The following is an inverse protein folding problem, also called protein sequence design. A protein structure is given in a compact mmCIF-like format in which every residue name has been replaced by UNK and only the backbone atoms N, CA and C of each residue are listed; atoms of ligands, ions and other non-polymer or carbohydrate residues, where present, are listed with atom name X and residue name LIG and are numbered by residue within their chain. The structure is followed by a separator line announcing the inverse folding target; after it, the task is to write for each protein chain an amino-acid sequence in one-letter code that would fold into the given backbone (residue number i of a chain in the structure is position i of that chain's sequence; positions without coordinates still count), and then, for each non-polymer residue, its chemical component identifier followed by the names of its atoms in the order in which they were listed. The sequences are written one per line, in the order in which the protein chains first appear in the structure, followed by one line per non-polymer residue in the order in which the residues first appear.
data_IF_344087149795
#
_entry.id   IF_344087149795
#
_cell.length_a   1.000
_cell.length_b   1.000
_cell.length_c   1.000
_cell.angle_alpha   90.00
_cell.angle_beta   90.00
_cell.angle_gamma   90.00
#
_symmetry.space_group_name_H-M   'P 1'
#
loop_
_entity.id
_entity.type
_entity.pdbx_description
1 polymer ?
#
# COMPACT_ATOMS: atom_id res chain seq x y z
N UNK A 1 -15.73 -15.92 20.13
CA UNK A 1 -14.22 -15.75 19.35
C UNK A 1 -13.85 -14.68 18.68
N UNK A 2 -13.18 -14.38 17.79
CA UNK A 2 -13.24 -13.47 16.35
C UNK A 2 -12.99 -14.52 15.11
N UNK A 3 -12.99 -14.24 14.08
CA UNK A 3 -13.14 -14.95 12.73
C UNK A 3 -12.48 -13.74 12.08
N UNK A 4 -11.61 -14.47 11.24
CA UNK A 4 -10.85 -13.99 10.25
C UNK A 4 -11.51 -13.40 8.87
N UNK A 5 -12.41 -12.30 8.54
CA UNK A 5 -13.38 -11.95 7.38
C UNK A 5 -12.24 -11.81 6.32
N UNK A 6 -10.98 -10.92 6.29
CA UNK A 6 -9.92 -10.75 5.31
C UNK A 6 -8.67 -10.56 5.60
N UNK A 7 -7.76 -11.03 4.30
CA UNK A 7 -6.48 -10.80 4.40
C UNK A 7 -6.47 -9.60 3.25
N UNK A 8 -6.07 -8.72 3.55
CA UNK A 8 -5.77 -7.80 2.63
C UNK A 8 -4.36 -7.45 2.37
N UNK A 9 -4.06 -7.53 0.70
CA UNK A 9 -2.80 -6.89 0.14
C UNK A 9 -3.09 -5.86 -0.09
N UNK A 10 -1.77 -4.84 0.34
CA UNK A 10 -1.86 -3.42 -0.40
C UNK A 10 -1.18 -3.23 -1.92
N UNK A 11 -0.04 -4.16 -2.04
CA UNK A 11 0.44 -4.81 -3.39
C UNK A 11 0.80 -5.62 -3.70
N UNK A 12 1.44 -5.93 -4.58
CA UNK A 12 2.17 -7.09 -5.10
C UNK A 12 3.99 -6.80 -4.79
N UNK A 13 4.18 -7.69 -3.09
CA UNK A 13 5.52 -7.98 -3.58
C UNK A 13 6.87 -8.36 -4.00
N UNK A 14 7.87 -7.32 -4.26
CA UNK A 14 9.49 -7.88 -4.99
C UNK A 14 10.33 -8.64 -3.36
N UNK A 15 9.85 -7.99 -2.51
CA UNK A 15 11.40 -8.62 -1.85
C UNK A 15 10.99 -10.39 -0.82
N UNK A 16 9.54 -9.75 -0.92
CA UNK A 16 8.79 -11.24 0.00
C UNK A 16 7.67 -12.09 -0.40
N UNK A 17 7.81 -13.46 -0.41
CA UNK A 17 6.32 -13.70 -0.32
C UNK A 17 5.50 -13.45 0.97
N UNK A 18 3.93 -13.51 0.12
CA UNK A 18 2.91 -13.05 0.99
C UNK A 18 2.37 -14.36 1.75
N UNK A 19 1.96 -14.15 2.92
CA UNK A 19 1.48 -15.22 3.86
C UNK A 19 0.27 -15.66 3.55
N UNK A 20 -0.84 -15.05 2.42
CA UNK A 20 -1.89 -14.71 2.25
C UNK A 20 -2.50 -16.16 2.03
N UNK A 21 -2.27 -16.89 1.18
CA UNK A 21 -2.86 -18.48 0.96
C UNK A 21 -2.07 -19.35 2.49
N UNK A 22 -0.95 -19.44 2.90
CA UNK A 22 -1.46 -19.74 4.27
C UNK A 22 -2.25 -19.65 5.62
N UNK A 23 -2.48 -18.23 5.77
CA UNK A 23 -3.30 -17.20 6.63
C UNK A 23 -4.98 -18.00 6.30
N UNK A 24 -4.93 -17.82 4.76
CA UNK A 24 -5.95 -18.52 4.93
C UNK A 24 -6.69 -19.82 4.98
N UNK A 25 -5.11 -20.52 4.70
CA UNK A 25 -5.77 -21.98 5.26
C UNK A 25 -6.20 -22.32 6.67
N UNK A 26 -4.96 -21.40 7.24
CA UNK A 26 -5.12 -21.36 9.03
C UNK A 26 -6.64 -21.14 9.22
N UNK A 27 -6.82 -19.85 8.65
CA UNK A 27 -7.84 -18.91 9.71
C UNK A 27 -9.19 -18.72 9.07
N UNK A 28 -9.16 -18.83 7.93
CA UNK A 28 -10.32 -18.38 7.03
C UNK A 28 -10.06 -17.07 6.43
N UNK A 29 -10.94 -16.70 5.87
CA UNK A 29 -11.23 -15.40 5.27
C UNK A 29 -10.74 -15.75 4.01
N UNK A 30 -11.18 -13.85 3.42
CA UNK A 30 -11.05 -13.54 1.93
C UNK A 30 -9.31 -12.84 1.61
N UNK A 31 -9.45 -13.26 0.25
CA UNK A 31 -7.86 -12.83 0.10
C UNK A 31 -8.16 -11.59 -0.92
N UNK A 32 -7.69 -10.16 -0.44
CA UNK A 32 -8.15 -9.33 -1.63
C UNK A 32 -7.33 -8.73 -1.68
N UNK A 33 -7.16 -7.69 -2.86
CA UNK A 33 -6.63 -6.32 -3.50
C UNK A 33 -7.50 -5.60 -4.31
N UNK A 34 -6.58 -4.93 -5.13
CA UNK A 34 -6.93 -4.33 -6.11
C UNK A 34 -7.33 -4.83 -7.17
N UNK A 35 -8.30 -4.50 -8.36
CA UNK A 35 -8.20 -4.94 -9.50
C UNK A 35 -7.47 -4.87 -10.52
N UNK A 36 -6.66 -3.58 -10.54
CA UNK A 36 -5.62 -3.55 -11.18
C UNK A 36 -4.34 -4.17 -11.12
N UNK A 37 -3.80 -5.43 -10.02
CA UNK A 37 -3.16 -6.23 -10.44
C UNK A 37 -2.76 -6.90 -11.52
N UNK A 38 -3.95 -7.05 -12.21
CA UNK A 38 -4.27 -7.05 -14.01
C UNK A 38 -3.35 -6.80 -14.58
N UNK A 39 -2.83 -5.31 -14.10
CA UNK A 39 -1.97 -4.43 -15.08
C UNK A 39 -0.57 -4.57 -14.67
N UNK A 40 -0.29 -5.18 -13.66
CA UNK A 40 0.73 -5.92 -12.65
C UNK A 40 1.14 -6.84 -13.41
N UNK A 41 0.28 -7.79 -13.61
CA UNK A 41 0.16 -9.58 -13.98
C UNK A 41 1.04 -9.44 -15.53
N UNK A 42 0.25 -8.35 -16.26
CA UNK A 42 0.17 -7.98 -17.84
C UNK A 42 1.69 -7.93 -17.96
N UNK A 43 2.01 -6.68 -17.17
CA UNK A 43 3.80 -6.13 -17.55
C UNK A 43 4.45 -7.25 -17.14
N UNK A 44 4.63 -8.33 -15.88
CA UNK A 44 5.81 -8.70 -15.25
C UNK A 44 5.54 -10.09 -16.63
N UNK A 45 4.19 -10.44 -17.14
CA UNK A 45 4.36 -11.52 -18.02
C UNK A 45 4.76 -11.20 -19.17
N UNK A 46 4.85 -10.21 -19.68
CA UNK A 46 5.46 -9.54 -20.55
C UNK A 46 6.81 -9.52 -20.37
N UNK A 47 7.39 -8.61 -19.41
CA UNK A 47 9.15 -8.91 -19.35
C UNK A 47 9.76 -10.59 -19.00
N UNK A 48 8.98 -11.20 -18.50
CA UNK A 48 9.45 -12.74 -18.07
C UNK A 48 9.10 -13.51 -18.98
N UNK A 49 8.08 -13.18 -20.25
CA UNK A 49 8.07 -14.17 -21.23
C UNK A 49 6.68 -15.10 -20.39
N UNK A 50 5.95 -14.91 -19.76
CA UNK A 50 5.21 -15.81 -19.23
C UNK A 50 3.68 -15.85 -19.77
N UNK A 51 3.26 -16.84 -19.34
CA UNK A 51 1.78 -17.55 -20.36
C UNK A 51 0.64 -16.77 -18.72
N UNK A 52 0.41 -15.20 -19.36
CA UNK A 52 -0.30 -14.75 -18.77
C UNK A 52 -1.91 -15.44 -18.62
N UNK A 53 -2.08 -16.24 -19.21
CA UNK A 53 -3.51 -17.44 -19.34
C UNK A 53 -3.45 -18.13 -17.55
N UNK A 54 -2.03 -18.67 -17.20
CA UNK A 54 -2.00 -19.01 -16.46
C UNK A 54 -1.94 -18.37 -14.74
N UNK A 55 -2.05 -17.28 -14.95
CA UNK A 55 -1.89 -15.92 -13.75
C UNK A 55 -2.89 -15.23 -13.93
N UNK A 56 -4.25 -15.82 -13.88
CA UNK A 56 -5.44 -14.79 -14.06
C UNK A 56 -5.47 -14.73 -12.28
N UNK A 57 -5.40 -12.81 -12.22
CA UNK A 57 -6.39 -12.60 -10.72
C UNK A 57 -7.18 -13.33 -10.37
N UNK A 58 -8.32 -13.52 -10.79
CA UNK A 58 -9.31 -13.47 -10.36
C UNK A 58 -9.27 -15.38 -10.30
N UNK A 59 -8.36 -15.87 -10.29
CA UNK A 59 -7.94 -17.22 -9.55
C UNK A 59 -6.84 -17.59 -8.38
N UNK A 60 -6.60 -16.51 -8.25
CA UNK A 60 -5.86 -15.85 -7.03
C UNK A 60 -6.32 -15.14 -5.75
N UNK A 61 -7.04 -14.31 -6.18
CA UNK A 61 -8.12 -13.63 -4.99
C UNK A 61 -9.18 -13.83 -5.21
N UNK A 62 -9.76 -13.71 -3.78
CA UNK A 62 -11.09 -13.79 -3.60
C UNK A 62 -12.09 -13.01 -3.80
N UNK A 63 -11.33 -11.55 -3.93
CA UNK A 63 -12.21 -10.34 -4.29
C UNK A 63 -11.02 -9.20 -4.83
N UNK A 64 -11.35 -8.68 -5.77
CA UNK A 64 -10.82 -7.52 -6.15
C UNK A 64 -11.32 -5.88 -5.96
N UNK A 65 -11.14 -5.50 -4.92
CA UNK A 65 -11.45 -3.77 -5.07
C UNK A 65 -11.28 -3.00 -6.50
N UNK A 66 -12.47 -2.18 -6.24
CA UNK A 66 -12.73 -1.33 -6.96
C UNK A 66 -11.93 -0.28 -6.52
N UNK A 67 -11.58 0.85 -7.24
CA UNK A 67 -10.83 2.29 -6.52
C UNK A 67 -12.54 2.85 -5.48
N UNK A 68 -11.83 3.18 -4.45
CA UNK A 68 -12.51 3.92 -3.19
C UNK A 68 -13.97 3.10 -2.70
N UNK A 69 -13.64 1.33 -2.89
CA UNK A 69 -14.23 0.74 -2.21
C UNK A 69 -14.84 0.70 -1.31
N UNK A 70 -15.74 0.74 -0.53
CA UNK A 70 -16.22 0.39 0.67
C UNK A 70 -16.29 -0.75 1.42
N UNK A 71 -16.18 -1.38 2.39
CA UNK A 71 -16.88 -3.20 3.26
C UNK A 71 -16.64 -2.63 4.34
N UNK A 72 -16.87 -4.09 4.58
CA UNK A 72 -17.38 -4.27 6.45
C UNK A 72 -16.18 -5.11 6.97
N UNK A 73 -15.87 -5.04 8.00
CA UNK A 73 -15.06 -6.29 9.03
C UNK A 73 -15.97 -5.91 10.35
N UNK A 74 -16.68 -6.79 10.26
CA UNK A 74 -18.22 -7.34 11.13
C UNK A 74 -18.81 -6.11 10.75
N UNK A 75 -18.84 -4.88 12.08
CA UNK A 75 -19.44 -4.05 12.30
C UNK A 75 -18.32 -2.46 11.71
N UNK A 76 -17.48 -2.43 11.75
CA UNK A 76 -16.02 -1.68 11.39
C UNK A 76 -16.39 -1.37 9.94
N UNK A 77 -17.02 -0.09 9.72
CA UNK A 77 -17.01 0.52 7.89
C UNK A 77 -15.33 0.95 7.61
N UNK A 78 -14.61 -0.02 6.54
CA UNK A 78 -13.71 0.30 6.11
C UNK A 78 -14.00 0.99 4.75
N UNK A 79 -12.80 1.03 3.77
CA UNK A 79 -12.49 1.66 2.72
C UNK A 79 -11.26 1.54 2.19
N UNK A 80 -10.72 1.52 0.70
CA UNK A 80 -9.74 1.66 0.46
C UNK A 80 -9.47 3.33 -0.71
N UNK A 81 -8.48 3.87 -0.13
CA UNK A 81 -7.61 4.53 -1.18
C UNK A 81 -6.63 4.24 -2.30
N UNK A 82 -6.92 4.43 -3.60
CA UNK A 82 -5.76 3.94 -4.80
C UNK A 82 -4.46 4.89 -3.97
N UNK A 83 -3.51 4.48 -3.75
CA UNK A 83 -2.17 4.88 -3.90
C UNK A 83 -1.26 4.32 -4.78
N UNK A 84 -1.15 4.28 -5.99
CA UNK A 84 -0.28 3.99 -7.09
C UNK A 84 0.77 5.33 -7.05
N UNK A 85 1.80 4.27 -7.69
CA UNK A 85 3.36 5.25 -7.77
C UNK A 85 4.19 4.60 -7.44
N UNK A 86 4.28 3.60 -6.45
CA UNK A 86 5.17 2.59 -6.45
C UNK A 86 5.11 1.49 -6.96
N UNK A 87 3.57 0.86 -7.27
CA UNK A 87 3.24 0.29 -8.04
C UNK A 87 1.87 0.62 -8.74
N UNK A 88 1.15 0.20 -9.81
CA UNK A 88 0.03 1.02 -10.14
C UNK A 88 -0.96 -0.01 -9.47
N UNK A 89 -1.03 -1.05 -8.78
CA UNK A 89 -2.17 -1.75 -8.01
C UNK A 89 -1.73 -1.34 -6.38
N UNK A 90 -1.06 -0.58 -6.24
CA UNK A 90 -1.10 -0.05 -4.53
C UNK A 90 -2.61 0.46 -4.40
N UNK A 91 -3.29 0.00 -2.53
CA UNK A 91 -4.21 0.36 -2.02
C UNK A 91 -3.81 0.23 -1.14
N UNK A 92 -4.05 1.68 -0.38
CA UNK A 92 -4.15 1.76 1.29
C UNK A 92 -5.25 1.90 1.55
N UNK A 93 -5.58 1.00 2.42
CA UNK A 93 -7.09 0.87 3.58
C UNK A 93 -7.35 1.50 4.42
N UNK A 94 -8.43 2.13 4.79
CA UNK A 94 -8.84 2.87 5.98
C UNK A 94 -9.51 1.94 6.85
N UNK A 95 -9.35 1.70 8.21
CA UNK A 95 -10.28 1.06 9.06
C UNK A 95 -10.62 1.63 10.69
N UNK A 96 -11.05 2.43 10.69
CA UNK A 96 -11.77 3.35 11.14
C UNK A 96 -10.93 4.75 11.72
N UNK A 97 -9.71 4.67 12.67
CA UNK A 97 -8.66 5.71 13.39
C UNK A 97 -7.55 5.40 12.39
N UNK A 98 -7.76 3.89 11.61
CA UNK A 98 -6.25 3.63 10.83
C UNK A 98 -5.84 3.45 9.71
N UNK A 99 -4.83 4.11 9.46
CA UNK A 99 -4.65 3.88 7.80
C UNK A 99 -3.82 2.42 7.45
N UNK A 100 -3.55 1.62 6.50
CA UNK A 100 -2.31 0.86 6.24
C UNK A 100 -2.10 1.22 4.70
N UNK A 101 -0.68 1.73 4.68
CA UNK A 101 -0.82 2.15 3.90
C UNK A 101 0.23 1.37 2.34
N UNK A 102 0.89 0.57 3.02
CA UNK A 102 1.82 -0.67 2.19
C UNK A 102 3.06 0.52 2.01
N UNK A 103 3.48 0.64 0.89
CA UNK A 103 5.05 0.93 0.63
C UNK A 103 4.37 2.39 -0.15
N UNK A 104 3.45 3.06 0.11
CA UNK A 104 3.28 4.46 -0.17
C UNK A 104 4.16 5.50 0.85
N UNK A 105 4.25 5.06 1.87
CA UNK A 105 4.91 5.60 3.02
C UNK A 105 5.68 5.19 4.04
N UNK A 106 6.93 5.48 4.36
CA UNK A 106 7.72 4.54 5.32
C UNK A 106 7.49 5.70 6.63
N UNK A 107 8.41 5.14 7.59
CA UNK A 107 8.65 6.20 8.86
C UNK A 107 9.04 7.49 8.34
N UNK A 108 8.80 8.75 8.84
CA UNK A 108 9.07 10.30 8.36
C UNK A 108 10.48 10.25 8.27
N UNK A 109 11.16 9.57 8.68
CA UNK A 109 12.81 9.70 8.92
C UNK A 109 13.22 8.73 7.24
N UNK A 110 12.30 7.91 7.06
CA UNK A 110 13.17 7.19 5.91
C UNK A 110 12.23 7.67 4.34
N UNK A 111 11.07 7.76 4.55
CA UNK A 111 10.32 8.65 3.46
C UNK A 111 9.25 7.98 2.79
N UNK A 112 9.32 7.55 1.79
CA UNK A 112 8.44 6.88 0.73
C UNK A 112 9.26 5.94 0.35
N UNK A 113 8.30 4.96 -0.71
CA UNK A 113 8.98 4.08 -1.46
C UNK A 113 10.01 4.51 -2.80
N UNK A 114 10.07 3.72 -3.26
CA UNK A 114 10.70 3.89 -4.61
C UNK A 114 10.00 3.32 -5.92
N UNK A 115 10.09 4.48 -6.96
CA UNK A 115 9.01 4.47 -7.51
C UNK A 115 9.74 3.84 -8.92
N UNK A 116 10.93 3.20 -9.06
CA UNK A 116 11.50 2.73 -10.52
C UNK A 116 10.86 1.31 -10.72
N UNK A 117 9.90 0.77 -10.23
CA UNK A 117 9.17 -0.27 -10.78
C UNK A 117 8.78 -0.19 -12.40
N UNK A 118 8.65 -1.27 -12.93
CA UNK A 118 7.82 -1.16 -14.12
C UNK A 118 6.41 -0.31 -13.79
N UNK A 119 6.02 0.60 -14.56
CA UNK A 119 4.92 1.69 -14.69
C UNK A 119 4.90 2.56 -13.13
N UNK A 120 6.14 2.21 -12.21
CA UNK A 120 6.16 2.98 -11.32
C UNK A 120 6.27 4.51 -11.77
N UNK A 121 5.86 5.58 -10.98
CA UNK A 121 5.38 6.96 -10.96
C UNK A 121 6.07 7.57 -9.90
N UNK A 122 7.17 8.66 -9.73
CA UNK A 122 7.28 9.62 -8.62
C UNK A 122 5.98 10.73 -8.54
N UNK A 123 5.59 11.31 -9.99
CA UNK A 123 4.35 12.05 -9.67
C UNK A 123 3.37 11.74 -9.63
N UNK A 124 2.84 10.25 -9.79
CA UNK A 124 1.80 9.85 -9.10
C UNK A 124 1.79 9.26 -7.87
N UNK A 125 3.00 8.79 -7.73
CA UNK A 125 3.25 8.61 -5.54
C UNK A 125 3.04 9.77 -4.84
N UNK A 126 3.69 11.22 -5.55
CA UNK A 126 3.10 12.28 -5.44
C UNK A 126 1.77 12.72 -4.52
N UNK A 127 0.68 12.92 -5.60
CA UNK A 127 -0.30 13.10 -6.04
C UNK A 127 -0.92 12.01 -4.94
N UNK A 128 -0.41 10.59 -4.84
CA UNK A 128 -1.37 9.59 -3.89
C UNK A 128 -0.74 9.67 -2.61
N UNK A 129 -0.02 10.18 -1.50
CA UNK A 129 0.75 10.55 -1.12
C UNK A 129 -0.27 12.00 -0.03
N UNK A 130 -0.77 13.44 -1.25
CA UNK A 130 -1.37 14.19 -1.13
C UNK A 130 -2.88 13.68 -0.65
N UNK A 131 -3.00 12.82 -1.25
CA UNK A 131 -5.27 12.34 -0.73
C UNK A 131 -4.60 11.56 0.53
N UNK A 132 -3.83 10.65 0.87
CA UNK A 132 -3.76 10.19 2.39
C UNK A 132 -3.53 11.42 3.35
N UNK A 133 -3.31 12.53 2.78
CA UNK A 133 -2.96 13.95 3.18
C UNK A 133 -4.51 14.83 3.52
N UNK A 134 -5.08 14.10 2.89
CA UNK A 134 -6.63 14.88 3.29
C UNK A 134 -7.21 14.08 4.22
N UNK A 135 -7.07 12.50 4.66
CA UNK A 135 -6.91 12.44 6.24
C UNK A 135 -7.27 12.95 7.12
N UNK A 136 -7.74 13.12 8.55
CA UNK A 136 -7.46 13.62 9.53
C UNK A 136 -6.24 13.63 10.48
N UNK A 137 -5.36 14.84 11.06
CA UNK A 137 -4.40 14.50 11.51
C UNK A 137 -3.78 13.22 12.20
N UNK A 138 -4.69 13.56 13.07
CA UNK A 138 -4.83 12.78 14.24
C UNK A 138 -4.98 10.90 13.61
N UNK A 139 -5.22 10.55 12.38
CA UNK A 139 -5.26 9.26 11.92
C UNK A 139 -4.04 8.52 11.94
N UNK A 140 -3.90 6.91 12.66
CA UNK A 140 -2.70 6.34 13.04
C UNK A 140 -1.99 5.29 11.55
N UNK A 141 -0.89 5.80 11.14
CA UNK A 141 -0.51 5.73 9.72
C UNK A 141 0.65 3.94 10.04
N UNK A 142 0.08 2.84 9.63
CA UNK A 142 0.69 1.40 9.87
C UNK A 142 1.16 1.21 8.59
N UNK A 143 2.64 1.28 8.29
CA UNK A 143 3.70 0.77 7.38
C UNK A 143 4.17 -1.02 7.50
N UNK A 144 4.35 -0.85 6.09
CA UNK A 144 4.71 -2.48 5.81
C UNK A 144 6.27 -2.39 6.40
N UNK A 145 7.16 -1.42 5.92
CA UNK A 145 8.48 -2.17 6.44
C UNK A 145 9.16 -0.53 7.11
N UNK A 146 9.99 -0.80 7.70
CA UNK A 146 10.41 0.02 8.32
C UNK A 146 12.70 -0.42 8.73
N UNK A 147 12.87 0.35 7.89
CA UNK A 147 14.42 0.05 7.46
C UNK A 147 15.29 0.62 8.77
N UNK A 148 14.97 1.05 9.55
CA UNK A 148 15.95 1.40 10.76
C UNK A 148 16.90 2.34 10.20
N UNK A 149 16.79 3.41 10.10
CA UNK A 149 17.80 4.57 9.91
C UNK A 149 18.63 4.43 10.95
N UNK A 150 19.98 5.19 10.60
CA UNK A 150 20.98 5.08 12.02
C UNK A 150 20.49 6.25 13.09
N UNK A 151 19.38 7.05 12.57
CA UNK A 151 18.67 8.29 13.57
C UNK A 151 18.02 7.43 14.66
N UNK A 152 17.71 5.95 14.73
CA UNK A 152 17.39 5.42 15.67
C UNK A 152 17.87 3.79 16.08
N UNK A 153 17.42 3.72 17.54
CA UNK A 153 18.06 2.06 17.74
C UNK A 153 16.80 0.92 17.80
N UNK A 154 15.20 1.04 17.32
CA UNK A 154 14.28 0.48 17.49
C UNK A 154 13.41 0.48 16.38
N UNK A 155 13.16 -0.38 15.56
CA UNK A 155 11.85 -0.76 14.76
C UNK A 155 10.71 -0.39 15.29
N UNK A 156 10.25 0.54 14.29
CA UNK A 156 8.71 1.28 15.21
C UNK A 156 7.90 1.25 13.29
N UNK A 157 6.54 0.73 13.39
CA UNK A 157 5.96 0.72 12.47
C UNK A 157 4.71 1.37 12.67
N UNK A 158 4.84 2.54 13.44
CA UNK A 158 3.51 3.06 13.34
C UNK A 158 3.94 4.78 13.77
N UNK A 159 2.82 5.42 12.89
CA UNK A 159 3.02 7.01 13.24
C UNK A 159 1.78 7.61 12.89
N UNK A 160 1.44 8.97 12.79
CA UNK A 160 0.16 9.62 12.70
C UNK A 160 0.66 10.43 11.31
N UNK A 161 -0.75 10.89 10.58
CA UNK A 161 -0.43 11.82 9.38
C UNK A 161 -0.15 13.61 9.67
N UNK A 162 -0.21 13.88 10.86
CA UNK A 162 0.80 14.83 11.52
C UNK A 162 2.21 14.57 11.40
N UNK A 163 2.35 13.75 12.43
CA UNK A 163 4.19 13.76 12.01
C UNK A 163 4.81 13.35 10.58
N UNK A 164 3.18 12.78 9.74
CA UNK A 164 3.65 12.52 8.07
C UNK A 164 4.53 13.79 7.19
N UNK A 165 3.33 14.35 7.31
CA UNK A 165 3.16 16.29 7.23
C UNK A 165 4.36 16.82 7.78
N UNK A 166 4.72 16.91 9.25
CA UNK A 166 5.60 17.62 9.49
C UNK A 166 6.97 17.54 9.44
N UNK A 167 7.34 15.72 8.81
CA UNK A 167 8.60 15.18 9.54
C UNK A 167 8.98 14.37 8.17
N UNK A 168 8.11 14.00 7.38
CA UNK A 168 8.23 13.30 6.66
C UNK A 168 9.61 13.95 5.44
N UNK A 169 10.76 12.82 4.92
CA UNK A 169 11.96 13.39 4.80
C UNK A 169 11.97 13.71 3.29
N UNK A 170 11.03 13.36 2.72
CA UNK A 170 10.86 13.13 1.17
C UNK A 170 9.18 14.10 1.03
N UNK A 171 8.72 13.82 1.77
CA UNK A 171 7.48 14.74 0.96
C UNK A 171 6.52 14.85 2.53
N UNK A 172 6.84 16.45 2.83
CA UNK A 172 6.28 17.17 4.21
C UNK A 172 5.43 18.49 3.50
N UNK A 173 4.95 19.33 4.39
CA UNK A 173 4.62 20.93 4.23
C UNK A 173 5.34 21.45 3.50
N UNK A 174 4.98 21.86 2.27
CA UNK A 174 5.79 22.35 1.40
C UNK A 174 6.27 21.97 0.17
N UNK A 175 7.05 20.78 0.62
CA UNK A 175 7.73 19.81 -0.55
C UNK A 175 6.74 20.26 -2.03
N UNK A 176 6.99 20.80 -3.31
CA UNK A 176 6.37 20.97 -4.42
C UNK A 176 6.52 19.67 -5.13
N UNK A 177 5.83 19.56 -5.98
CA UNK A 177 5.72 17.66 -6.74
C UNK A 177 6.82 17.98 -7.38
N UNK A 178 7.34 19.11 -8.13
CA UNK A 178 8.55 18.95 -8.93
C UNK A 178 9.46 18.45 -7.89
N UNK A 179 10.07 19.73 -6.34
CA UNK A 179 11.22 18.65 -5.87
C UNK A 179 11.34 17.09 -5.62
N UNK A 180 9.85 16.96 -5.56
CA UNK A 180 9.68 15.33 -5.01
C UNK A 180 9.90 14.68 -6.23
N UNK A 181 9.62 14.62 -7.53
CA UNK A 181 10.13 13.83 -8.98
C UNK A 181 11.18 13.97 -9.11
N UNK A 182 12.35 15.45 -8.60
CA UNK A 182 13.45 15.15 -9.05
C UNK A 182 14.13 14.14 -7.60
N UNK A 183 13.80 14.44 -7.03
CA UNK A 183 14.75 13.64 -5.57
C UNK A 183 14.09 11.86 -6.06
N UNK A 184 13.11 11.39 -6.49
CA UNK A 184 12.63 10.23 -6.37
C UNK A 184 12.99 9.40 -8.14
#
# INVERSE_FOLDING_TARGET
GLTVEWILETHVHADHLTAAQYLKVELGGKIAMSQKIAVVQETFAAIYHLDIKQWNAQQLFDYLFEDDEKFQIGSIEAYNIPTPGHTPACLSYVIGDAVFVGDTLFMPDYGTARCDFPRGSAAILFDSVQRLFELPESTRVFLCHDYLPQTRDRYVCETDLQTQKNRNIHIHHGTTKAEFVEMR
#
